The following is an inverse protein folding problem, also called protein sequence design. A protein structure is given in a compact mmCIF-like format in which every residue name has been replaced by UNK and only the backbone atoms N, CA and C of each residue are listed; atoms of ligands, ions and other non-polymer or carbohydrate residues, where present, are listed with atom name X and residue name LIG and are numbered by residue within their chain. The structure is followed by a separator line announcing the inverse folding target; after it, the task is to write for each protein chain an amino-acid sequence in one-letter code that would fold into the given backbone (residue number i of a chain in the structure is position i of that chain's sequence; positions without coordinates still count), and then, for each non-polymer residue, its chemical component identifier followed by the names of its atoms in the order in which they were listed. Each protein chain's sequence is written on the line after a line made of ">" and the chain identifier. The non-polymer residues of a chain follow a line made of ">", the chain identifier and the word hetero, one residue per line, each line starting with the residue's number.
data_IF_491364102094
#
_entry.id   IF_491364102094
#
_cell.length_a   1.000
_cell.length_b   1.000
_cell.length_c   1.000
_cell.angle_alpha   90.00
_cell.angle_beta   90.00
_cell.angle_gamma   90.00
#
_symmetry.space_group_name_H-M   'P 1'
#
loop_
_entity.id
_entity.type
_entity.pdbx_description
1 polymer ?
#
# COMPACT_ATOMS: atom_id res chain seq x y z
N UNK A 1 12.19 29.87 -14.74
CA UNK A 1 11.12 29.43 -14.30
C UNK A 1 9.98 30.46 -13.74
N UNK A 2 8.56 30.78 -13.65
CA UNK A 2 7.88 31.52 -13.11
C UNK A 2 7.54 31.10 -11.62
N UNK A 3 7.64 32.76 -10.91
CA UNK A 3 7.48 32.90 -9.67
C UNK A 3 5.80 31.90 -9.22
N UNK A 4 5.29 31.55 -10.07
CA UNK A 4 4.07 30.80 -9.77
C UNK A 4 4.32 29.32 -9.92
N UNK A 5 5.02 29.12 -10.69
CA UNK A 5 5.63 27.56 -10.83
C UNK A 5 6.41 27.36 -9.20
N UNK A 6 7.64 28.40 -8.72
CA UNK A 6 7.94 28.10 -7.82
C UNK A 6 7.14 28.26 -6.40
N UNK A 7 6.27 28.85 -6.32
CA UNK A 7 4.84 28.83 -5.29
C UNK A 7 4.22 27.57 -5.43
N UNK A 8 3.98 26.99 -5.91
CA UNK A 8 3.18 25.67 -6.68
C UNK A 8 3.75 24.84 -5.92
N UNK A 9 5.62 24.85 -6.28
CA UNK A 9 6.36 23.69 -5.99
C UNK A 9 6.62 23.82 -4.47
N UNK A 10 6.67 25.02 -3.64
CA UNK A 10 6.83 25.46 -2.23
C UNK A 10 5.64 24.18 -1.82
N UNK A 11 4.37 24.89 -2.09
CA UNK A 11 2.60 24.13 -1.51
C UNK A 11 2.81 23.16 -1.61
N UNK A 12 3.27 22.19 -2.79
CA UNK A 12 2.92 20.61 -2.77
C UNK A 12 4.59 20.10 -2.10
N UNK A 13 5.76 20.78 -1.88
CA UNK A 13 6.62 20.15 -1.08
C UNK A 13 6.12 20.30 0.01
N UNK A 14 5.51 21.27 0.58
CA UNK A 14 5.08 21.68 1.92
C UNK A 14 4.11 20.90 3.04
N UNK A 15 4.84 20.35 4.07
CA UNK A 15 4.06 19.06 4.68
C UNK A 15 3.41 19.63 5.81
N UNK A 16 1.96 19.63 6.26
CA UNK A 16 1.45 20.40 7.40
C UNK A 16 1.99 19.45 8.96
N UNK A 17 1.58 19.79 9.77
CA UNK A 17 2.46 19.03 10.99
C UNK A 17 1.51 17.98 11.04
N UNK A 18 2.18 16.30 11.63
CA UNK A 18 1.93 15.82 11.42
C UNK A 18 1.69 15.39 12.69
N UNK A 19 0.60 14.86 13.40
CA UNK A 19 -0.06 14.46 14.60
C UNK A 19 0.63 13.34 15.22
N UNK A 20 0.59 13.18 16.12
CA UNK A 20 0.88 11.45 16.97
C UNK A 20 -0.27 11.33 17.76
N UNK A 21 -1.41 10.52 17.48
CA UNK A 21 -2.22 10.31 18.63
C UNK A 21 -1.94 9.52 18.91
N UNK A 22 -1.23 9.05 20.17
CA UNK A 22 -0.90 8.03 20.76
C UNK A 22 -1.45 7.10 21.99
N UNK A 23 -2.74 7.74 21.96
CA UNK A 23 -3.71 7.16 22.78
C UNK A 23 -4.63 5.93 21.43
N UNK A 24 -4.05 6.32 20.53
CA UNK A 24 -5.02 4.76 19.19
C UNK A 24 -3.71 3.49 19.75
N UNK A 25 -4.47 2.70 19.16
CA UNK A 25 -3.75 1.33 18.89
C UNK A 25 -2.49 1.29 18.48
N UNK A 26 -1.17 1.14 19.35
CA UNK A 26 -0.20 1.29 18.50
C UNK A 26 0.54 0.18 17.98
N UNK A 27 0.04 -1.34 17.89
CA UNK A 27 0.31 -2.19 17.10
C UNK A 27 1.55 -3.31 17.80
N UNK A 28 1.63 -4.34 17.40
CA UNK A 28 2.94 -5.36 18.06
C UNK A 28 4.19 -4.71 18.06
N UNK A 29 4.81 -3.76 16.90
CA UNK A 29 5.88 -3.46 16.31
C UNK A 29 6.51 -2.52 17.33
N UNK A 30 5.66 -1.18 17.81
CA UNK A 30 6.07 -0.25 18.67
C UNK A 30 5.89 -0.49 20.03
N UNK A 31 6.41 0.56 20.60
CA UNK A 31 6.35 0.54 22.35
C UNK A 31 5.17 1.52 22.84
N UNK A 32 4.32 1.60 23.48
CA UNK A 32 3.38 2.24 23.96
C UNK A 32 3.71 3.16 24.69
N UNK A 33 4.75 3.09 25.78
CA UNK A 33 5.26 3.87 26.76
C UNK A 33 6.16 5.03 26.05
N UNK A 34 7.06 4.26 25.00
CA UNK A 34 8.02 5.68 24.62
C UNK A 34 6.98 6.15 23.42
N UNK A 35 6.16 5.71 22.76
CA UNK A 35 5.40 6.39 22.19
C UNK A 35 4.61 7.59 22.54
N UNK A 36 4.29 7.46 23.58
CA UNK A 36 3.63 8.85 24.76
C UNK A 36 4.81 9.49 24.72
N UNK A 37 6.31 9.01 24.95
CA UNK A 37 7.33 10.31 25.22
C UNK A 37 7.86 11.12 24.12
N UNK A 38 7.06 10.79 23.16
CA UNK A 38 7.54 11.74 21.45
C UNK A 38 6.81 12.79 21.82
N UNK A 39 7.29 13.94 20.76
CA UNK A 39 6.84 15.19 20.34
C UNK A 39 5.35 14.54 20.09
N UNK A 40 4.20 15.28 20.46
CA UNK A 40 2.62 15.04 19.85
C UNK A 40 2.29 15.75 18.26
N UNK A 41 3.57 16.47 18.25
CA UNK A 41 3.53 16.81 16.32
C UNK A 41 5.12 16.84 16.15
N UNK A 42 5.53 16.60 14.60
CA UNK A 42 6.45 16.69 13.43
C UNK A 42 6.01 17.59 12.24
N UNK A 43 6.61 19.02 12.39
CA UNK A 43 6.54 19.92 11.45
C UNK A 43 5.52 21.28 11.73
N UNK A 44 5.16 21.74 10.87
CA UNK A 44 5.32 21.55 9.16
C UNK A 44 6.61 22.16 8.64
N UNK A 45 6.67 21.66 7.45
CA UNK A 45 8.38 21.97 6.80
C UNK A 45 8.10 21.49 5.56
N UNK A 46 9.09 20.91 4.99
CA UNK A 46 9.29 20.59 3.67
C UNK A 46 8.70 18.72 3.43
N UNK A 47 8.05 18.13 3.22
CA UNK A 47 7.58 16.77 3.32
C UNK A 47 8.70 15.93 3.27
N UNK A 48 9.56 15.93 2.56
CA UNK A 48 10.42 14.88 2.82
C UNK A 48 11.63 15.45 3.74
N UNK A 49 11.72 16.22 5.10
CA UNK A 49 11.92 16.72 6.45
C UNK A 49 11.34 15.73 6.79
N UNK A 50 10.16 16.25 7.11
CA UNK A 50 8.70 15.98 8.17
C UNK A 50 9.14 14.53 8.16
N UNK A 51 8.77 13.72 6.73
CA UNK A 51 8.53 12.33 7.01
C UNK A 51 9.12 11.56 7.23
N UNK A 52 11.13 12.23 6.64
CA UNK A 52 11.68 11.40 7.55
C UNK A 52 12.31 11.23 9.20
N UNK A 53 11.94 12.36 9.82
CA UNK A 53 11.43 12.71 10.59
C UNK A 53 10.60 11.71 11.84
N UNK A 54 9.68 11.84 11.10
CA UNK A 54 8.44 11.52 11.90
C UNK A 54 8.48 9.49 11.68
N UNK A 55 9.19 9.37 10.57
CA UNK A 55 9.87 7.63 10.35
C UNK A 55 10.82 7.28 11.56
N UNK A 56 11.86 8.65 11.78
CA UNK A 56 13.00 8.13 12.27
C UNK A 56 12.25 7.97 13.84
N UNK A 57 11.59 8.81 13.89
CA UNK A 57 11.00 8.68 15.65
C UNK A 57 10.33 7.46 15.87
N UNK A 58 9.06 6.82 14.84
CA UNK A 58 8.33 5.79 14.76
C UNK A 58 9.52 3.97 14.74
N UNK A 59 10.83 4.35 14.18
CA UNK A 59 11.89 3.44 13.72
C UNK A 59 12.50 3.37 15.66
N UNK A 60 12.52 4.15 16.09
CA UNK A 60 13.39 4.62 17.59
C UNK A 60 12.44 3.93 18.74
N UNK A 61 11.39 4.55 18.38
CA UNK A 61 9.99 3.77 19.75
C UNK A 61 10.01 2.36 19.52
N UNK A 62 10.10 1.54 18.49
CA UNK A 62 9.88 0.17 18.27
C UNK A 62 10.64 -0.58 19.02
N UNK A 63 9.96 -1.83 19.87
CA UNK A 63 10.65 -2.95 20.37
C UNK A 63 11.81 -3.34 19.78
N UNK A 64 11.99 -3.26 18.35
CA UNK A 64 12.86 -3.87 17.67
C UNK A 64 13.43 -2.74 16.59
N UNK A 65 13.74 -2.02 16.52
CA UNK A 65 14.31 -0.70 15.43
C UNK A 65 14.50 -1.59 14.28
N UNK A 66 15.37 -2.34 14.44
CA UNK A 66 15.42 -3.21 13.29
C UNK A 66 14.66 -3.79 12.17
N UNK A 67 13.77 -4.59 13.05
CA UNK A 67 12.88 -4.66 12.22
C UNK A 67 11.71 -3.94 11.52
N UNK A 68 11.28 -2.86 12.14
CA UNK A 68 10.57 -1.55 11.73
C UNK A 68 11.20 -1.24 10.67
N UNK A 69 12.38 -1.06 10.72
CA UNK A 69 13.62 -0.61 9.40
C UNK A 69 13.14 -1.17 8.02
N UNK A 70 13.26 -2.51 8.43
CA UNK A 70 13.25 -3.60 7.52
C UNK A 70 11.81 -3.86 6.97
N UNK A 71 11.28 -3.72 7.41
CA UNK A 71 9.37 -3.68 6.99
C UNK A 71 8.74 -2.45 6.33
N UNK A 72 9.74 -1.32 6.62
CA UNK A 72 9.48 0.23 5.99
C UNK A 72 10.60 0.29 4.53
N UNK A 73 11.69 -0.77 4.63
CA UNK A 73 12.82 -0.63 3.68
C UNK A 73 11.89 -0.70 2.01
N UNK A 74 12.39 0.21 1.35
CA UNK A 74 12.55 -0.25 0.09
C UNK A 74 13.11 -1.72 -0.83
N UNK A 75 12.21 -2.58 -1.33
CA UNK A 75 12.08 -3.50 -1.77
C UNK A 75 12.04 -3.68 -3.39
N UNK A 76 13.27 -3.82 -4.39
CA UNK A 76 13.22 -3.87 -5.76
C UNK A 76 13.23 -2.33 -6.08
N UNK A 77 12.60 -2.22 -7.49
CA UNK A 77 12.91 -1.24 -8.04
C UNK A 77 12.09 -0.27 -7.11
N UNK A 78 12.95 1.09 -7.64
CA UNK A 78 12.50 2.55 -7.04
C UNK A 78 11.20 2.76 -7.84
N UNK A 79 9.99 3.21 -6.98
CA UNK A 79 8.87 4.12 -7.35
C UNK A 79 9.23 5.18 -8.23
N UNK A 80 8.42 5.27 -9.76
CA UNK A 80 9.17 6.93 -10.18
C UNK A 80 7.98 7.72 -9.54
N UNK A 81 8.19 9.11 -9.29
CA UNK A 81 8.15 10.00 -8.38
C UNK A 81 8.07 9.77 -7.37
N UNK A 82 8.50 9.36 -6.54
CA UNK A 82 9.01 9.10 -4.97
C UNK A 82 10.86 9.52 -4.88
N UNK A 83 10.76 9.87 -3.22
CA UNK A 83 11.68 10.24 -2.98
C UNK A 83 12.25 9.55 -1.99
N UNK A 84 13.85 9.11 -2.12
CA UNK A 84 14.43 8.42 -1.30
C UNK A 84 15.35 8.84 -0.28
N UNK A 85 15.02 7.85 1.17
CA UNK A 85 15.49 8.52 2.09
C UNK A 85 16.35 7.59 3.02
N UNK A 86 17.57 7.72 2.99
CA UNK A 86 18.41 6.81 3.72
C UNK A 86 17.92 7.02 5.26
N UNK A 87 17.39 6.10 6.27
CA UNK A 87 16.89 5.91 7.53
C UNK A 87 17.74 4.96 8.71
N UNK A 88 18.01 5.11 9.85
CA UNK A 88 18.82 4.50 10.65
C UNK A 88 18.53 3.71 11.76
N UNK A 89 18.80 2.90 12.26
CA UNK A 89 18.45 2.42 13.20
C UNK A 89 19.21 1.58 14.17
N UNK A 90 19.30 2.01 15.86
CA UNK A 90 20.18 1.17 16.53
C UNK A 90 19.62 0.40 17.62
N UNK A 91 20.37 -0.88 17.36
CA UNK A 91 19.67 -1.65 17.91
C UNK A 91 20.55 -3.00 18.66
N UNK A 92 20.31 -2.95 20.02
CA UNK A 92 21.86 -3.97 20.82
C UNK A 92 23.39 -4.02 20.28
N UNK A 93 23.63 -2.43 19.94
CA UNK A 93 24.80 -2.22 19.98
C UNK A 93 25.02 -2.07 18.67
N UNK A 94 24.54 -2.52 17.43
CA UNK A 94 24.67 -2.79 15.91
C UNK A 94 23.41 -1.53 15.20
N UNK A 95 24.01 -0.50 14.36
CA UNK A 95 23.65 0.18 13.63
C UNK A 95 23.49 -0.17 12.07
N UNK A 96 21.68 -0.29 11.56
CA UNK A 96 21.18 -0.40 10.86
C UNK A 96 20.74 0.51 9.74
N UNK A 97 20.86 0.65 8.16
CA UNK A 97 20.72 1.19 7.18
C UNK A 97 19.57 1.02 6.40
N UNK A 98 18.68 1.85 5.39
CA UNK A 98 18.15 1.06 4.82
C UNK A 98 17.18 2.70 4.21
N UNK A 99 17.05 2.11 3.06
CA UNK A 99 16.53 2.95 1.95
C UNK A 99 15.02 2.97 2.01
N UNK A 100 14.44 4.04 1.85
CA UNK A 100 12.71 4.14 2.31
C UNK A 100 12.43 5.24 1.36
N UNK A 101 11.38 4.95 0.74
CA UNK A 101 10.54 5.50 0.15
C UNK A 101 9.55 6.40 0.49
N UNK A 102 9.40 7.61 0.02
CA UNK A 102 8.55 8.58 0.98
C UNK A 102 7.79 9.46 -0.39
N UNK A 103 6.61 10.10 -0.04
CA UNK A 103 5.76 11.06 -1.09
C UNK A 103 6.58 12.18 -1.25
N UNK A 104 6.62 12.63 -2.33
CA UNK A 104 6.94 14.44 -2.28
C UNK A 104 5.78 15.57 -2.31
N UNK A 105 4.25 14.79 -2.53
CA UNK A 105 3.46 15.95 -2.50
C UNK A 105 2.68 16.10 -1.07
N UNK A 106 2.40 16.97 -0.55
CA UNK A 106 1.35 17.19 0.41
C UNK A 106 0.21 17.04 0.33
N UNK A 107 0.00 16.70 -0.74
CA UNK A 107 -1.81 16.05 -0.96
C UNK A 107 -1.64 14.51 -1.07
N UNK A 108 -0.50 14.02 -0.78
CA UNK A 108 -0.14 12.31 -0.32
C UNK A 108 0.09 11.95 0.56
N UNK A 109 0.42 13.01 1.83
CA UNK A 109 0.83 12.17 3.04
C UNK A 109 -0.03 12.53 3.59
N UNK A 110 -1.06 12.14 3.90
CA UNK A 110 -2.07 11.63 4.81
C UNK A 110 -2.22 9.93 4.63
N UNK A 111 -2.59 9.70 2.73
CA UNK A 111 -2.39 8.17 2.38
C UNK A 111 -1.41 7.67 2.79
N UNK A 112 0.15 7.99 2.76
CA UNK A 112 1.44 7.93 3.04
C UNK A 112 0.99 7.12 4.68
N UNK A 113 0.77 8.05 5.32
CA UNK A 113 0.53 7.83 6.55
C UNK A 113 0.13 6.65 6.83
N UNK A 114 -1.37 6.38 6.21
CA UNK A 114 -1.98 5.32 7.05
C UNK A 114 -1.22 4.33 6.69
N UNK A 115 -0.70 3.90 5.16
CA UNK A 115 0.37 3.03 4.57
C UNK A 115 0.99 2.31 5.34
N UNK A 116 1.82 3.37 6.08
CA UNK A 116 3.03 3.19 7.14
C UNK A 116 2.27 2.25 8.12
N UNK A 117 1.19 3.17 8.65
CA UNK A 117 0.52 2.00 9.93
C UNK A 117 -0.17 1.01 9.69
N UNK A 118 -0.48 0.66 8.48
CA UNK A 118 -1.52 -0.34 8.32
C UNK A 118 -0.03 -1.38 8.13
N UNK A 119 1.20 -0.81 7.41
CA UNK A 119 2.66 -2.00 7.55
C UNK A 119 2.91 -2.49 8.62
N UNK A 120 2.95 -1.45 10.11
CA UNK A 120 2.94 -1.53 10.97
C UNK A 120 2.00 -2.20 12.28
N UNK A 121 0.57 -2.47 11.57
CA UNK A 121 -0.04 -3.27 12.05
C UNK A 121 -0.70 -2.56 13.78
N UNK A 122 -0.80 -1.48 13.13
CA UNK A 122 -1.52 0.04 14.11
C UNK A 122 -2.97 0.50 14.05
N UNK A 123 -3.31 1.18 14.53
CA UNK A 123 -4.52 2.26 13.84
C UNK A 123 -4.13 2.87 13.03
N UNK A 124 -4.91 3.36 11.38
CA UNK A 124 -4.18 3.92 10.92
C UNK A 124 -3.95 5.47 10.94
N UNK A 125 -4.72 5.97 11.94
CA UNK A 125 -4.93 7.31 12.24
C UNK A 125 -3.92 7.32 13.57
N UNK A 126 -3.21 6.48 13.64
CA UNK A 126 -1.35 6.51 14.90
C UNK A 126 -0.96 7.86 14.88
N UNK A 127 -0.69 8.29 13.31
CA UNK A 127 -0.43 9.02 13.68
C UNK A 127 -0.48 9.67 11.40
N UNK A 128 -0.31 11.30 11.05
CA UNK A 128 -0.81 11.58 10.36
C UNK A 128 -1.07 13.56 10.40
N UNK A 129 -2.00 13.94 9.33
CA UNK A 129 -2.05 14.93 9.44
C UNK A 129 -3.32 15.57 10.47
N UNK A 130 -4.08 14.91 10.60
CA UNK A 130 -5.24 14.72 11.38
C UNK A 130 -4.69 14.41 13.30
N UNK A 131 -5.10 15.30 14.08
CA UNK A 131 -5.02 15.33 15.14
C UNK A 131 -7.09 14.65 15.50
N UNK A 132 -6.59 13.68 15.93
CA UNK A 132 -7.78 13.52 17.21
C UNK A 132 -7.87 13.57 18.44
N UNK A 133 -8.74 14.44 19.11
CA UNK A 133 -8.60 14.75 20.54
C UNK A 133 -8.65 13.15 21.09
N UNK A 134 -8.48 13.28 22.44
CA UNK A 134 -8.83 12.30 23.66
C UNK A 134 -9.29 11.25 23.36
N UNK A 135 -9.54 9.97 22.86
CA UNK A 135 -10.16 9.12 22.86
C UNK A 135 -11.34 8.86 21.30
N UNK A 136 -10.92 10.29 20.95
CA UNK A 136 -11.61 10.50 19.34
C UNK A 136 -11.60 9.41 17.99
N UNK A 137 -10.35 8.46 18.01
CA UNK A 137 -10.21 7.71 17.17
C UNK A 137 -11.74 7.47 16.60
N UNK A 138 -11.78 7.65 14.75
CA UNK A 138 -13.13 7.41 14.13
C UNK A 138 -13.17 5.93 14.32
N UNK A 139 -11.90 5.24 14.49
CA UNK A 139 -11.83 3.87 14.52
C UNK A 139 -12.54 3.04 15.40
N UNK A 140 -12.85 4.08 16.66
CA UNK A 140 -13.15 3.84 18.03
C UNK A 140 -11.53 2.74 18.76
N UNK A 141 -10.66 2.77 18.24
CA UNK A 141 -9.20 1.62 18.70
C UNK A 141 -8.67 1.88 20.16
N UNK A 142 -8.97 2.94 21.13
CA UNK A 142 -8.47 2.54 22.19
C UNK A 142 -8.67 1.90 23.27
N UNK A 143 -9.97 1.48 23.13
CA UNK A 143 -10.76 0.30 23.80
C UNK A 143 -10.41 -0.81 23.47
N UNK A 144 -9.61 -1.61 22.30
CA UNK A 144 -9.36 -3.00 22.03
C UNK A 144 -8.49 -3.01 22.91
N UNK A 145 -7.78 -4.57 23.54
CA UNK A 145 -7.05 -5.48 23.36
C UNK A 145 -6.86 -5.46 22.27
N UNK A 146 -5.68 -5.89 22.19
CA UNK A 146 -4.59 -6.45 21.44
C UNK A 146 -4.94 -7.29 20.09
N UNK A 147 -5.70 -8.57 20.92
CA UNK A 147 -6.34 -9.92 20.61
C UNK A 147 -7.45 -9.65 19.43
N UNK A 148 -8.54 -8.30 20.56
CA UNK A 148 -9.29 -8.15 19.41
C UNK A 148 -8.77 -7.09 18.33
N UNK A 149 -8.31 -6.37 18.37
CA UNK A 149 -7.77 -4.92 17.52
C UNK A 149 -7.26 -6.33 15.92
N UNK A 150 -6.61 -7.07 16.69
CA UNK A 150 -5.57 -8.11 15.49
C UNK A 150 -6.58 -8.97 14.92
N UNK A 151 -7.85 -9.54 15.22
CA UNK A 151 -8.96 -10.05 14.92
C UNK A 151 -9.99 -8.89 13.67
N UNK A 152 -10.07 -7.86 14.51
CA UNK A 152 -11.05 -7.05 13.12
C UNK A 152 -10.65 -6.27 12.60
N UNK A 153 -9.22 -5.91 13.00
CA UNK A 153 -8.68 -4.96 11.76
C UNK A 153 -7.61 -5.54 10.71
N UNK A 154 -6.58 -6.68 11.42
CA UNK A 154 -5.62 -6.79 10.81
C UNK A 154 -6.16 -8.19 9.31
N UNK A 155 -6.87 -8.93 10.58
CA UNK A 155 -7.71 -9.99 9.92
C UNK A 155 -8.32 -10.22 8.89
N UNK A 156 -9.72 -9.30 9.12
CA UNK A 156 -10.72 -9.09 8.01
C UNK A 156 -9.68 -8.28 6.89
N UNK A 157 -8.94 -7.46 7.01
CA UNK A 157 -8.40 -6.60 5.92
C UNK A 157 -7.30 -7.49 5.48
N UNK A 158 -6.63 -8.47 5.64
CA UNK A 158 -5.95 -9.54 4.95
C UNK A 158 -7.31 -10.54 4.12
N UNK A 159 -8.14 -10.78 4.48
CA UNK A 159 -9.44 -11.17 4.10
C UNK A 159 -9.54 -10.74 3.12
N UNK A 160 -9.85 -9.39 2.89
CA UNK A 160 -10.18 -8.27 1.89
C UNK A 160 -9.36 -7.80 0.71
N UNK A 161 -7.89 -8.39 1.07
CA UNK A 161 -6.89 -8.14 0.28
C UNK A 161 -6.91 -9.29 -0.69
N UNK A 162 -6.50 -10.24 0.41
CA UNK A 162 -6.73 -11.92 -0.50
C UNK A 162 -8.10 -12.38 -1.23
N UNK A 163 -8.98 -11.43 -1.27
CA UNK A 163 -10.63 -11.57 -2.08
C UNK A 163 -10.37 -10.58 -3.25
N UNK A 164 -9.61 -9.73 -3.37
CA UNK A 164 -9.38 -8.70 -4.24
C UNK A 164 -8.34 -9.25 -5.33
N UNK A 165 -7.37 -9.51 -4.35
CA UNK A 165 -6.14 -10.50 -5.36
C UNK A 165 -6.61 -11.84 -6.24
N UNK A 166 -7.48 -12.50 -5.50
CA UNK A 166 -8.22 -13.50 -6.31
C UNK A 166 -9.48 -12.80 -7.68
N UNK A 167 -10.08 -12.07 -7.41
CA UNK A 167 -10.77 -11.33 -8.39
C UNK A 167 -9.97 -10.76 -9.65
N UNK A 168 -9.03 -9.78 -9.23
CA UNK A 168 -7.93 -10.11 -10.19
C UNK A 168 -7.36 -10.45 -10.87
N UNK A 169 -7.14 -11.86 -10.64
CA UNK A 169 -6.70 -13.08 -11.04
C UNK A 169 -7.74 -13.79 -11.82
N UNK A 170 -8.83 -13.85 -11.65
CA UNK A 170 -10.48 -14.18 -12.41
C UNK A 170 -10.67 -13.15 -13.36
N UNK A 171 -10.18 -11.93 -13.53
CA UNK A 171 -9.91 -11.47 -14.67
C UNK A 171 -9.20 -10.90 -15.28
N UNK A 172 -8.13 -11.38 -15.17
CA UNK A 172 -6.86 -11.64 -16.27
C UNK A 172 -6.91 -13.08 -16.77
N UNK A 173 -8.17 -13.77 -16.44
CA UNK A 173 -7.98 -15.00 -17.20
C UNK A 173 -8.91 -15.42 -17.80
N UNK A 174 -9.98 -14.45 -18.49
CA UNK A 174 -10.76 -14.00 -19.90
C UNK A 174 -9.77 -14.15 -20.82
N UNK A 175 -10.14 -15.13 -21.89
CA UNK A 175 -9.52 -15.33 -23.29
C UNK A 175 -10.30 -14.49 -24.18
N UNK A 176 -9.66 -13.26 -25.03
CA UNK A 176 -9.46 -12.72 -26.37
C UNK A 176 -9.39 -13.74 -27.38
N UNK A 177 -10.64 -14.86 -27.90
CA UNK A 177 -10.27 -15.10 -28.90
C UNK A 177 -11.26 -14.67 -30.17
N UNK A 178 -10.89 -13.49 -31.19
CA UNK A 178 -11.43 -13.33 -32.13
C UNK A 178 -11.29 -14.14 -33.61
N UNK A 179 -12.04 -14.39 -34.40
CA UNK A 179 -12.08 -15.04 -35.43
C UNK A 179 -11.46 -16.00 -36.42
N UNK A 180 -12.27 -16.04 -37.14
CA UNK A 180 -12.44 -16.43 -38.67
C UNK A 180 -12.80 -18.01 -38.96
N UNK A 181 -13.87 -17.63 -40.18
CA UNK A 181 -15.02 -18.39 -40.88
C UNK A 181 -14.27 -19.62 -41.59
N UNK A 182 -14.97 -20.92 -42.01
CA UNK A 182 -16.14 -21.50 -43.05
C UNK A 182 -16.60 -22.61 -43.21
N UNK A 183 -17.99 -22.63 -42.86
CA UNK A 183 -18.99 -22.57 -44.05
C UNK A 183 -19.41 -23.62 -44.17
N UNK A 184 -20.52 -24.08 -44.73
CA UNK A 184 -21.85 -24.68 -45.27
C UNK A 184 -23.00 -24.83 -44.76
N UNK A 185 -24.52 -24.62 -45.48
CA UNK A 185 -25.05 -24.88 -46.37
C UNK A 185 -25.69 -26.12 -46.33
N UNK A 186 -27.07 -26.70 -46.68
CA UNK A 186 -28.00 -25.96 -46.35
C UNK A 186 -29.32 -27.21 -46.53
N UNK A 187 -30.57 -26.33 -46.43
CA UNK A 187 -31.81 -27.54 -46.70
C UNK A 187 -32.34 -28.30 -48.12
N UNK A 188 -32.67 -29.39 -47.88
CA UNK A 188 -33.47 -30.26 -49.31
C UNK A 188 -33.79 -31.75 -48.93
N UNK A 189 -34.93 -31.91 -49.51
CA UNK A 189 -35.17 -33.23 -49.47
C UNK A 189 -35.05 -34.29 -50.42
N UNK A 190 -35.80 -35.33 -50.31
CA UNK A 190 -35.02 -36.80 -50.97
C UNK A 190 -35.74 -37.19 -52.33
N UNK A 191 -34.93 -38.11 -52.93
CA UNK A 191 -34.81 -38.69 -54.14
C UNK A 191 -33.97 -39.44 -54.52
N UNK A 192 -33.76 -41.07 -54.43
CA UNK A 192 -33.87 -42.38 -55.23
C UNK A 192 -32.65 -41.98 -55.99
N UNK A 193 -31.78 -43.35 -56.77
CA UNK A 193 -30.45 -43.76 -56.58
C UNK A 193 -29.65 -43.99 -57.74
N UNK A 194 -28.64 -44.22 -58.37
CA UNK A 194 -27.91 -45.54 -59.28
C UNK A 194 -26.42 -44.97 -58.97
N UNK A 195 -25.85 -46.26 -58.43
CA UNK A 195 -24.30 -47.66 -59.27
C UNK A 195 -23.28 -46.22 -59.83
N UNK A 196 -21.80 -46.90 -59.31
CA UNK A 196 -20.95 -47.36 -59.60
C UNK A 196 -19.58 -46.16 -60.07
N UNK A 197 -18.50 -46.31 -60.27
CA UNK A 197 -17.93 -47.52 -59.60
C UNK A 197 -16.02 -47.53 -60.42
N UNK A 198 -15.24 -46.83 -59.44
CA UNK A 198 -13.53 -47.44 -60.31
C UNK A 198 -12.94 -46.33 -60.88
N UNK A 199 -11.62 -45.40 -60.31
CA UNK A 199 -10.41 -46.40 -60.21
C UNK A 199 -9.43 -45.25 -59.89
N UNK A 200 -7.96 -45.25 -59.14
CA UNK A 200 -6.87 -44.46 -59.43
C UNK A 200 -6.55 -43.62 -60.39
N UNK A 201 -5.50 -42.59 -60.52
CA UNK A 201 -4.20 -43.17 -59.70
C UNK A 201 -3.57 -41.80 -59.80
N UNK A 202 -2.07 -41.49 -59.18
CA UNK A 202 -1.03 -40.90 -58.88
C UNK A 202 -0.87 -39.90 -60.18
N UNK A 203 -0.07 -38.97 -59.67
CA UNK A 203 1.02 -38.07 -60.50
C UNK A 203 1.44 -36.98 -59.35
#
# INVERSE_FOLDING_TARGET
>A
MTLAKMKADIIVGWCPALHLNHRCFSGPLLSKGRLAELPRQTGPGPVALVLREVLAQLIGVAYKPSRVLAILQLRGSPTPGMHQQILKAKYKGKTYRATVETVRSSGEVGAFCRSICEKLECCPNLFGPTSFGENSCPNNCSGLTKTKYTYHFVRKRHKRQMAMRKAKQARSESPASGANASSSGSTGEPSEPKKSRLDVTVG
#
